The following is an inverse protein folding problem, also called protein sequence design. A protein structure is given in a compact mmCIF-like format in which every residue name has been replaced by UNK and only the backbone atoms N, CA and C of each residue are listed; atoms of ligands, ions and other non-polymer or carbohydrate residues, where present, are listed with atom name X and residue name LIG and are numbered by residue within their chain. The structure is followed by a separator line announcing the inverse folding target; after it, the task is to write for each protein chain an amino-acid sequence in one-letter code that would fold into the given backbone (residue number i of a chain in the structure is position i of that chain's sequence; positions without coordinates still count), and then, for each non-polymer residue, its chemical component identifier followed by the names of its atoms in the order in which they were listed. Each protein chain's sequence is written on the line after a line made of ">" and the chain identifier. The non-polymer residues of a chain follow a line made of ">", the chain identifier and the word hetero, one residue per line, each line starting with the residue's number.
data_IF_884406150120
#
_entry.id   IF_884406150120
#
_cell.length_a   1.000
_cell.length_b   1.000
_cell.length_c   1.000
_cell.angle_alpha   90.00
_cell.angle_beta   90.00
_cell.angle_gamma   90.00
#
_symmetry.space_group_name_H-M   'P 1'
#
loop_
_entity.id
_entity.type
_entity.pdbx_description
1 polymer ?
#
# COMPACT_ATOMS: atom_id res chain seq x y z
N UNK A 1 4.85 -24.75 -13.26
CA UNK A 1 4.97 -24.10 -11.96
C UNK A 1 4.33 -22.74 -11.83
N UNK A 2 3.46 -22.25 -11.12
CA UNK A 2 3.08 -20.63 -11.04
C UNK A 2 4.09 -21.30 -9.60
N UNK A 3 4.45 -19.71 -9.01
CA UNK A 3 4.74 -19.12 -7.92
C UNK A 3 3.81 -19.65 -6.93
N UNK A 4 4.21 -19.84 -5.78
CA UNK A 4 3.25 -19.84 -4.67
C UNK A 4 3.78 -19.09 -3.64
N UNK A 5 3.46 -18.44 -3.41
CA UNK A 5 3.73 -17.21 -2.07
C UNK A 5 2.85 -17.93 -0.53
N UNK A 6 3.56 -18.29 0.52
CA UNK A 6 3.66 -18.18 1.98
C UNK A 6 3.13 -16.67 2.57
N UNK A 7 3.79 -15.87 2.33
CA UNK A 7 3.21 -14.41 3.26
C UNK A 7 3.19 -13.07 2.26
N UNK A 8 2.78 -12.57 2.64
CA UNK A 8 2.18 -10.80 1.70
C UNK A 8 2.30 -9.73 3.27
N UNK A 9 2.96 -8.56 2.76
CA UNK A 9 3.33 -7.37 3.49
C UNK A 9 1.92 -7.01 3.08
N UNK A 10 1.36 -5.94 4.13
CA UNK A 10 0.20 -4.88 3.26
C UNK A 10 0.45 -3.94 4.51
N UNK A 11 -0.01 -2.24 4.44
CA UNK A 11 0.33 -1.08 5.10
C UNK A 11 -1.89 -1.19 5.02
N UNK A 12 -1.88 -0.48 6.91
CA UNK A 12 -3.22 -0.15 6.97
C UNK A 12 -2.97 1.78 6.03
N UNK A 13 -4.52 2.04 6.02
CA UNK A 13 -4.64 3.53 4.62
C UNK A 13 -4.21 4.64 6.21
N UNK A 14 -3.64 5.59 5.61
CA UNK A 14 -3.38 6.49 6.74
C UNK A 14 -4.63 7.75 6.59
N UNK A 15 -5.26 8.37 7.42
CA UNK A 15 -5.96 9.39 7.11
C UNK A 15 -5.89 10.23 6.14
N UNK A 16 -4.47 11.02 6.55
CA UNK A 16 -3.69 11.60 5.13
C UNK A 16 -4.26 11.22 3.81
N UNK A 17 -4.11 10.25 3.62
CA UNK A 17 -4.53 9.85 2.18
C UNK A 17 -5.46 10.37 1.64
N UNK A 18 -6.68 10.72 1.84
CA UNK A 18 -7.62 11.53 1.66
C UNK A 18 -7.20 12.77 1.59
N UNK A 19 -6.51 13.63 1.63
CA UNK A 19 -6.19 15.06 1.59
C UNK A 19 -4.70 15.20 0.60
N UNK A 20 -3.98 14.12 0.49
CA UNK A 20 -2.87 14.00 -0.20
C UNK A 20 -3.52 13.39 -1.79
N UNK A 21 -4.80 12.86 -1.65
CA UNK A 21 -5.71 12.65 -3.23
C UNK A 21 -6.19 14.07 -3.69
N UNK A 22 -5.96 15.02 -2.67
CA UNK A 22 -7.19 16.56 -3.24
C UNK A 22 -5.90 17.28 -3.82
N UNK A 23 -4.55 16.77 -3.41
CA UNK A 23 -3.35 17.97 -3.58
C UNK A 23 -2.82 17.49 -5.02
N UNK A 24 -2.04 18.83 -5.60
CA UNK A 24 -1.85 18.92 -7.10
C UNK A 24 -0.70 17.53 -7.72
N UNK A 25 0.11 16.94 -6.24
CA UNK A 25 1.06 15.84 -6.34
C UNK A 25 0.29 14.31 -6.53
N UNK A 26 -1.06 14.31 -6.10
CA UNK A 26 -1.13 12.97 -6.36
C UNK A 26 -1.74 12.81 -7.88
N UNK A 27 -0.85 12.22 -8.46
CA UNK A 27 -0.46 11.72 -10.15
C UNK A 27 -2.35 10.86 -10.18
N UNK A 28 -3.37 11.19 -10.23
CA UNK A 28 -4.52 10.78 -10.40
C UNK A 28 -5.26 10.53 -11.73
N UNK A 29 -4.74 10.09 -12.18
CA UNK A 29 -5.31 9.73 -13.90
C UNK A 29 -6.39 9.50 -13.97
N UNK A 30 -7.35 10.88 -14.25
CA UNK A 30 -8.59 11.26 -14.81
C UNK A 30 -9.66 11.68 -13.19
N UNK A 31 -9.49 12.33 -12.75
CA UNK A 31 -10.62 12.75 -11.80
C UNK A 31 -12.10 12.81 -12.60
N UNK A 32 -12.51 11.01 -13.16
CA UNK A 32 -14.01 11.17 -12.98
C UNK A 32 -14.46 11.14 -11.88
N UNK A 33 -15.07 12.53 -11.51
CA UNK A 33 -16.16 12.45 -10.47
C UNK A 33 -16.44 11.67 -9.09
N UNK A 34 -15.06 10.91 -8.63
CA UNK A 34 -15.40 9.58 -7.24
C UNK A 34 -15.08 10.70 -5.77
N UNK A 35 -15.65 11.12 -5.04
CA UNK A 35 -15.58 11.42 -3.70
C UNK A 35 -14.99 9.94 -3.54
N UNK A 36 -13.44 10.06 -2.63
CA UNK A 36 -12.55 9.03 -1.85
C UNK A 36 -13.75 9.13 -0.75
N UNK A 37 -14.19 7.55 0.14
CA UNK A 37 -14.13 7.59 1.45
C UNK A 37 -13.72 7.12 2.12
N UNK A 38 -12.53 7.17 3.14
CA UNK A 38 -12.07 6.44 3.87
C UNK A 38 -12.55 5.57 4.65
N UNK A 39 -13.70 5.43 5.15
CA UNK A 39 -14.49 4.30 5.60
C UNK A 39 -14.51 3.05 4.70
N UNK A 40 -15.14 3.45 3.26
CA UNK A 40 -15.20 2.33 2.57
C UNK A 40 -13.65 1.74 1.74
N UNK A 41 -12.96 2.67 2.07
CA UNK A 41 -11.44 2.61 1.36
C UNK A 41 -10.85 1.12 2.47
N UNK A 42 -10.96 1.54 3.66
CA UNK A 42 -10.97 0.73 4.99
C UNK A 42 -11.13 -0.56 4.77
N UNK A 43 -12.91 -0.73 4.83
CA UNK A 43 -13.28 -2.03 4.36
C UNK A 43 -13.06 -2.71 2.76
N UNK A 44 -12.16 -2.06 2.35
CA UNK A 44 -12.51 -2.88 1.11
C UNK A 44 -10.78 -3.36 0.87
N UNK A 45 -10.16 -2.29 1.91
CA UNK A 45 -8.36 -3.42 2.67
C UNK A 45 -8.61 -4.37 3.58
N UNK A 46 -9.91 -4.66 4.31
CA UNK A 46 -10.37 -5.82 5.20
C UNK A 46 -10.44 -6.40 4.38
N UNK A 47 -11.20 -6.55 2.86
CA UNK A 47 -11.88 -7.88 2.34
C UNK A 47 -10.56 -7.99 1.46
N UNK A 48 -9.78 -7.44 0.76
CA UNK A 48 -8.79 -7.52 0.38
C UNK A 48 -7.42 -8.45 1.10
N UNK A 49 -7.47 -8.03 2.65
CA UNK A 49 -6.63 -9.13 3.31
C UNK A 49 -7.72 -10.32 3.56
N UNK A 50 -8.43 -10.73 4.01
CA UNK A 50 -9.34 -11.94 4.03
C UNK A 50 -8.93 -12.65 3.33
N UNK A 51 -9.31 -12.09 1.98
CA UNK A 51 -9.01 -12.49 0.50
C UNK A 51 -7.71 -13.12 0.27
N UNK A 52 -6.88 -12.46 0.79
CA UNK A 52 -5.10 -13.03 0.70
C UNK A 52 -4.96 -14.21 1.82
N UNK A 53 -5.65 -13.94 2.81
CA UNK A 53 -5.66 -14.69 4.08
C UNK A 53 -6.33 -16.43 4.04
N UNK A 54 -7.38 -16.13 3.17
CA UNK A 54 -8.37 -16.90 2.44
C UNK A 54 -7.78 -18.20 1.15
N UNK A 55 -6.81 -17.57 0.53
CA UNK A 55 -5.71 -18.14 -0.39
C UNK A 55 -4.21 -18.94 0.45
N UNK A 56 -4.86 -18.86 1.51
CA UNK A 56 -3.71 -19.79 2.41
C UNK A 56 -2.36 -18.81 2.50
N UNK A 57 -2.25 -17.51 2.20
CA UNK A 57 -1.21 -16.81 2.96
C UNK A 57 -1.02 -15.88 4.21
N UNK A 58 -0.45 -15.66 4.99
CA UNK A 58 0.13 -14.94 5.72
C UNK A 58 0.45 -13.29 5.76
N UNK A 59 -0.47 -12.75 6.30
CA UNK A 59 -0.69 -11.72 5.95
C UNK A 59 0.07 -10.55 7.21
N UNK A 60 1.19 -10.47 6.86
CA UNK A 60 2.54 -9.00 7.53
C UNK A 60 1.22 -7.66 7.59
N UNK A 61 0.41 -6.95 8.43
CA UNK A 61 -0.06 -6.23 8.63
C UNK A 61 0.76 -4.82 9.21
N UNK A 62 0.94 -3.86 8.65
CA UNK A 62 1.95 -2.97 9.00
C UNK A 62 0.80 -1.48 9.45
N UNK A 63 1.12 -0.65 10.19
CA UNK A 63 0.27 0.77 10.76
C UNK A 63 0.59 1.60 10.12
N UNK A 64 -0.14 2.10 9.84
CA UNK A 64 -0.63 3.35 8.91
C UNK A 64 0.36 4.57 9.17
N UNK A 65 1.22 5.13 8.27
CA UNK A 65 2.40 6.27 8.34
C UNK A 65 1.74 7.40 8.30
N UNK A 66 1.17 8.39 8.93
CA UNK A 66 0.52 9.67 8.43
C UNK A 66 1.60 10.74 7.63
N UNK A 67 2.57 10.10 7.59
CA UNK A 67 3.87 11.05 7.51
C UNK A 67 4.18 10.68 5.98
N UNK A 68 3.33 9.45 5.53
CA UNK A 68 3.71 8.86 4.12
C UNK A 68 2.41 8.39 3.89
N UNK A 69 1.40 9.36 3.45
CA UNK A 69 0.44 9.40 2.65
C UNK A 69 -0.27 8.20 2.27
N UNK A 70 1.15 8.00 1.07
CA UNK A 70 0.67 6.56 0.01
C UNK A 70 1.74 5.34 0.79
N UNK A 71 2.05 5.14 2.31
CA UNK A 71 2.31 3.85 3.01
C UNK A 71 1.22 2.79 2.69
N UNK A 72 0.11 2.95 2.14
CA UNK A 72 -0.68 1.58 1.78
C UNK A 72 0.07 1.04 0.63
N UNK A 73 0.86 1.63 -0.26
CA UNK A 73 1.20 1.29 -1.38
C UNK A 73 2.38 0.37 -1.63
N UNK A 74 2.67 -0.49 -0.55
CA UNK A 74 3.97 -1.16 -0.11
C UNK A 74 4.96 -1.88 -1.41
N UNK A 75 3.94 -1.80 -2.40
CA UNK A 75 4.59 -3.00 -3.57
C UNK A 75 5.31 -1.93 -4.70
N UNK A 76 5.53 -0.61 -4.54
CA UNK A 76 6.76 -0.01 -4.43
C UNK A 76 7.84 0.12 -4.44
N UNK A 77 7.83 -0.17 -2.63
CA UNK A 77 9.15 0.07 -1.84
C UNK A 77 10.44 -1.32 -1.65
N UNK A 78 9.45 -2.26 -2.25
CA UNK A 78 10.45 -3.68 -2.24
C UNK A 78 9.93 -4.58 -3.33
N UNK A 79 11.25 -5.23 -3.50
CA UNK A 79 11.05 -6.75 -4.79
C UNK A 79 11.08 -7.30 -4.21
N UNK A 80 10.37 -8.19 -3.64
CA UNK A 80 10.94 -9.83 -2.82
C UNK A 80 10.89 -10.75 -3.82
N UNK A 81 12.06 -11.73 -4.30
CA UNK A 81 12.29 -13.00 -4.62
C UNK A 81 13.15 -14.06 -3.79
N UNK A 82 12.99 -14.94 -3.42
CA UNK A 82 13.22 -16.18 -3.40
C UNK A 82 14.50 -15.96 -2.13
N UNK A 83 13.18 -15.19 -0.95
CA UNK A 83 14.02 -14.35 0.27
C UNK A 83 15.13 -13.40 0.21
N UNK A 84 15.32 -12.64 -1.20
CA UNK A 84 16.26 -11.65 -1.25
C UNK A 84 14.91 -10.57 -1.34
N UNK A 85 14.91 -9.43 -0.40
CA UNK A 85 14.23 -8.31 -0.45
C UNK A 85 15.21 -6.99 -1.01
N UNK A 86 15.08 -6.31 -2.16
CA UNK A 86 15.24 -5.23 -2.76
C UNK A 86 14.61 -4.06 -2.52
N UNK A 87 15.53 -3.08 -1.26
CA UNK A 87 14.71 -2.10 -1.27
C UNK A 87 14.51 -0.86 -2.39
N UNK A 88 13.61 -0.74 -3.17
CA UNK A 88 13.31 0.30 -4.04
C UNK A 88 13.67 1.55 -3.40
N UNK A 89 13.74 2.24 -4.27
CA UNK A 89 14.12 3.89 -4.57
C UNK A 89 12.70 4.69 -5.14
N UNK A 90 11.76 4.96 -4.49
CA UNK A 90 10.70 5.26 -5.16
C UNK A 90 10.78 6.56 -5.63
N UNK A 91 10.29 6.87 -6.98
CA UNK A 91 9.79 8.28 -7.86
C UNK A 91 10.34 9.38 -7.08
N UNK A 92 8.63 9.35 -6.43
CA UNK A 92 8.30 10.45 -5.66
C UNK A 92 9.15 11.07 -4.38
N UNK A 93 9.65 12.24 -4.11
CA UNK A 93 10.08 12.51 -2.94
C UNK A 93 9.72 12.10 -1.76
N UNK A 94 8.38 12.19 -1.40
CA UNK A 94 7.66 12.01 -0.47
C UNK A 94 7.31 10.67 -0.07
N UNK A 95 7.90 9.51 -1.15
CA UNK A 95 7.67 8.38 -0.68
C UNK A 95 9.17 7.75 -0.36
N UNK A 96 10.37 8.28 -0.19
CA UNK A 96 11.47 7.78 -0.14
C UNK A 96 11.76 7.33 1.43
N UNK A 97 11.01 8.09 2.26
CA UNK A 97 10.94 7.59 3.33
C UNK A 97 10.02 6.32 3.98
N UNK A 98 9.59 5.85 3.09
CA UNK A 98 8.26 4.35 3.23
C UNK A 98 9.07 3.18 3.34
N UNK A 99 10.32 3.51 2.39
CA UNK A 99 11.41 2.47 2.43
C UNK A 99 12.08 2.21 3.52
N UNK A 100 12.26 2.70 4.44
CA UNK A 100 13.00 3.10 6.14
C UNK A 100 12.08 2.58 7.09
N UNK A 101 10.38 2.12 6.58
CA UNK A 101 9.94 1.65 7.85
C UNK A 101 9.22 0.16 7.17
N UNK A 102 9.43 -0.18 6.00
CA UNK A 102 9.23 -1.47 5.29
C UNK A 102 10.52 -2.71 5.91
#
# INVERSE_FOLDING_TARGET
>A
MAFQYEYAVVSQIPRSFEEFLMSPDANVPGKKGGKFNYEEACNEREKFVEALRQNGVDVLEMEADERHPECVKVDDTAVIINGTALMCNPYRCHRQGEVEYI
#
